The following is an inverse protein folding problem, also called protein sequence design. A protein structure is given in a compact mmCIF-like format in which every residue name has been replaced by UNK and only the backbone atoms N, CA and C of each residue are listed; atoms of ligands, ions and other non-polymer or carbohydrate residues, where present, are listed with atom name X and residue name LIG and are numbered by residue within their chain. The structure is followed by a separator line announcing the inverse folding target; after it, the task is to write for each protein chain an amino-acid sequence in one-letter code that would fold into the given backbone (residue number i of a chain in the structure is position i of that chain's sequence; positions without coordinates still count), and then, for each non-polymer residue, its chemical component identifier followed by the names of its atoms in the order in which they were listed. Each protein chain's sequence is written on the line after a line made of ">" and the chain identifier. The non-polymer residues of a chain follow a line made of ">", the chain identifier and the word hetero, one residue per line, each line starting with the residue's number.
data_IF_627378995589
#
_entry.id   IF_627378995589
#
_cell.length_a   1.000
_cell.length_b   1.000
_cell.length_c   1.000
_cell.angle_alpha   90.00
_cell.angle_beta   90.00
_cell.angle_gamma   90.00
#
_symmetry.space_group_name_H-M   'P 1'
#
loop_
_entity.id
_entity.type
_entity.pdbx_description
1 polymer ?
#
# COMPACT_ATOMS: atom_id res chain seq x y z
N UNK A 1 -8.82 -18.57 -10.67
CA UNK A 1 -9.79 -17.55 -9.72
C UNK A 1 -10.95 -17.54 -9.77
N UNK A 2 -11.89 -17.51 -8.72
CA UNK A 2 -12.93 -17.10 -8.64
C UNK A 2 -13.51 -16.00 -9.17
N UNK A 3 -14.28 -15.42 -9.03
CA UNK A 3 -14.55 -13.68 -9.10
C UNK A 3 -14.49 -13.29 -7.94
N UNK A 4 -15.43 -13.96 -7.05
CA UNK A 4 -14.84 -13.66 -5.84
C UNK A 4 -13.57 -13.25 -5.37
N UNK A 5 -12.60 -14.05 -5.67
CA UNK A 5 -11.03 -14.24 -5.16
C UNK A 5 -10.62 -12.70 -5.56
N UNK A 6 -10.85 -12.73 -7.02
CA UNK A 6 -10.39 -11.03 -7.51
C UNK A 6 -10.68 -10.15 -6.74
N UNK A 7 -12.00 -10.04 -6.66
CA UNK A 7 -12.70 -8.67 -5.79
C UNK A 7 -12.37 -8.66 -4.41
N UNK A 8 -12.39 -9.77 -3.89
CA UNK A 8 -11.52 -9.70 -2.15
C UNK A 8 -10.62 -8.65 -2.41
N UNK A 9 -9.23 -9.38 -3.64
CA UNK A 9 -7.78 -9.22 -3.70
C UNK A 9 -7.73 -7.55 -3.79
N UNK A 10 -8.80 -7.04 -4.99
CA UNK A 10 -8.82 -5.50 -5.45
C UNK A 10 -9.45 -4.65 -3.97
N UNK A 11 -10.05 -5.43 -3.51
CA UNK A 11 -10.82 -4.19 -2.27
C UNK A 11 -9.51 -4.40 -1.07
N UNK A 12 -9.16 -5.57 -1.15
CA UNK A 12 -7.76 -5.34 0.23
C UNK A 12 -6.39 -4.86 -0.70
N UNK A 13 -6.15 -4.68 -1.51
CA UNK A 13 -5.16 -3.65 -2.02
C UNK A 13 -5.77 -2.17 -2.07
N UNK A 14 -7.03 -1.65 -2.26
CA UNK A 14 -7.43 -0.42 -2.00
C UNK A 14 -7.41 0.30 -0.34
N UNK A 15 -7.95 -1.04 0.31
CA UNK A 15 -7.52 -0.51 1.49
C UNK A 15 -6.33 -0.44 2.30
N UNK A 16 -5.46 -1.33 1.67
CA UNK A 16 -3.92 -1.42 2.03
C UNK A 16 -3.46 0.15 1.73
N UNK A 17 -3.56 0.28 0.27
CA UNK A 17 -3.23 1.64 0.15
C UNK A 17 -3.51 2.66 0.61
N UNK A 18 -5.10 2.96 0.67
CA UNK A 18 -5.90 4.00 1.33
C UNK A 18 -5.09 4.16 2.84
N UNK A 19 -4.79 2.87 3.24
CA UNK A 19 -4.24 3.39 5.02
C UNK A 19 -2.47 3.74 4.54
N UNK A 20 -1.94 3.57 3.80
CA UNK A 20 -0.65 3.43 4.15
C UNK A 20 0.28 4.52 3.66
N UNK A 21 -1.10 5.16 2.61
CA UNK A 21 -0.77 6.51 2.48
C UNK A 21 -1.14 7.36 3.29
N UNK A 22 -2.45 7.47 3.87
CA UNK A 22 -2.96 8.19 4.94
C UNK A 22 -1.83 8.12 6.24
N UNK A 23 -1.44 6.94 6.18
CA UNK A 23 -0.14 6.54 7.29
C UNK A 23 0.98 8.10 7.18
N UNK A 24 1.07 7.77 5.57
CA UNK A 24 2.98 8.66 5.33
C UNK A 24 2.07 9.53 5.66
N UNK A 25 1.20 10.35 5.21
CA UNK A 25 0.50 11.62 5.44
C UNK A 25 0.82 12.08 6.93
N UNK A 26 -0.07 11.27 7.72
CA UNK A 26 0.12 11.77 8.76
C UNK A 26 1.11 11.53 9.40
N UNK A 27 2.46 11.16 9.09
CA UNK A 27 3.53 11.20 9.86
C UNK A 27 4.29 12.29 9.12
N UNK A 28 4.11 12.48 8.10
CA UNK A 28 4.76 13.63 7.44
C UNK A 28 4.57 14.72 7.87
N UNK A 29 2.85 15.17 8.24
CA UNK A 29 2.21 16.39 8.21
C UNK A 29 2.50 16.75 9.84
N UNK A 30 2.55 15.81 10.49
CA UNK A 30 2.48 15.54 12.12
C UNK A 30 3.42 15.71 12.82
N UNK A 31 4.45 14.38 13.13
CA UNK A 31 4.87 13.93 14.30
C UNK A 31 6.67 13.86 13.98
N UNK A 32 6.70 14.07 12.66
CA UNK A 32 8.59 13.41 12.32
C UNK A 32 8.89 15.00 11.49
N UNK A 33 7.82 15.70 11.27
CA UNK A 33 8.48 17.10 10.62
C UNK A 33 8.93 16.34 8.96
N UNK A 34 8.79 17.19 7.98
CA UNK A 34 9.06 16.83 6.38
C UNK A 34 10.49 15.72 6.06
N UNK A 35 11.53 16.11 6.59
CA UNK A 35 12.82 15.44 6.86
C UNK A 35 12.71 14.00 7.07
N UNK A 36 12.23 13.72 8.25
CA UNK A 36 11.72 12.42 8.76
C UNK A 36 10.47 11.32 7.91
N UNK A 37 9.60 12.15 7.08
CA UNK A 37 9.01 11.59 6.68
C UNK A 37 9.15 10.66 5.39
N UNK A 38 10.17 11.35 4.60
CA UNK A 38 10.77 11.13 3.38
C UNK A 38 11.39 9.69 3.40
N UNK A 39 11.44 9.24 4.34
CA UNK A 39 12.42 7.91 4.33
C UNK A 39 11.03 6.92 4.67
N UNK A 40 10.16 7.58 5.10
CA UNK A 40 9.04 6.79 5.27
C UNK A 40 8.00 6.09 4.19
N UNK A 41 7.68 7.15 2.93
CA UNK A 41 7.17 8.03 1.75
C UNK A 41 7.85 6.18 1.39
N UNK A 42 9.61 6.45 0.99
CA UNK A 42 9.95 5.52 -0.15
C UNK A 42 10.17 3.97 0.96
N UNK A 43 9.52 4.08 1.81
CA UNK A 43 8.96 2.24 2.29
C UNK A 43 7.64 1.82 2.43
N UNK A 44 6.64 3.29 2.55
CA UNK A 44 5.62 2.95 1.93
C UNK A 44 5.09 2.87 0.30
N UNK A 45 6.09 3.31 -0.84
CA UNK A 45 5.81 2.89 -1.76
C UNK A 45 6.58 1.52 -2.03
N UNK A 46 7.69 1.42 -1.41
CA UNK A 46 8.31 -0.10 -1.75
C UNK A 46 7.11 -1.21 -1.50
N UNK A 47 6.22 -1.16 -0.52
CA UNK A 47 5.42 -1.97 0.43
C UNK A 47 4.17 -2.30 -0.44
N UNK A 48 3.61 -0.71 -1.20
CA UNK A 48 3.16 -0.93 -2.41
C UNK A 48 3.26 -1.66 -3.49
N UNK A 49 4.07 -1.66 -3.64
CA UNK A 49 4.99 -2.26 -4.94
C UNK A 49 4.74 -4.03 -5.15
N UNK A 50 5.58 -4.28 -3.70
CA UNK A 50 4.88 -5.80 -3.39
C UNK A 50 3.98 -5.88 -3.46
N UNK A 51 2.94 -5.33 -2.71
CA UNK A 51 1.89 -5.56 -2.83
C UNK A 51 1.10 -5.93 -4.17
N UNK A 52 1.32 -4.89 -5.45
CA UNK A 52 0.36 -4.92 -6.23
C UNK A 52 1.57 -6.17 -7.10
N UNK A 53 3.00 -6.37 -7.04
CA UNK A 53 3.33 -7.32 -7.46
C UNK A 53 2.76 -9.09 -6.69
N UNK A 54 2.48 -8.88 -5.44
CA UNK A 54 1.93 -10.32 -5.44
C UNK A 54 0.74 -10.48 -5.55
N UNK A 55 0.30 -9.25 -5.67
CA UNK A 55 -1.11 -9.87 -6.18
C UNK A 55 -1.91 -10.07 -7.48
N UNK A 56 -0.49 -9.38 -8.71
CA UNK A 56 -0.18 -10.02 -9.94
C UNK A 56 -0.25 -11.38 -9.89
N UNK A 57 1.10 -11.95 -8.76
CA UNK A 57 1.18 -12.98 -8.93
C UNK A 57 0.13 -13.93 -9.03
N UNK A 58 -0.42 -13.73 -7.82
CA UNK A 58 -1.95 -14.49 -7.34
C UNK A 58 -3.02 -14.62 -8.37
N UNK A 59 -3.14 -13.20 -9.24
CA UNK A 59 -4.16 -13.34 -10.22
C UNK A 59 -3.55 -14.16 -11.41
N UNK A 60 -2.14 -14.36 -11.53
CA UNK A 60 -1.49 -15.02 -12.61
C UNK A 60 -1.96 -16.21 -12.50
N UNK A 61 -1.59 -17.01 -11.03
CA UNK A 61 -2.10 -18.65 -10.72
C UNK A 61 -3.21 -19.27 -10.76
#
# INVERSE_FOLDING_TARGET
>A
MRLSEKLTILIGILLVATFLIGLAWSISTGLAGFYKGLPFWIIVIFCLGLLIYDSLKSIKK
#
